data_IF_151516195553
#
_entry.id   IF_151516195553
#
_cell.length_a   1.000
_cell.length_b   1.000
_cell.length_c   1.000
_cell.angle_alpha   90.00
_cell.angle_beta   90.00
_cell.angle_gamma   90.00
#
_symmetry.space_group_name_H-M   'P 1'
#
loop_
_entity.id
_entity.type
_entity.pdbx_description
1 polymer ?
#
# COMPACT_ATOMS: atom_id res chain seq x y z
N UNK A 1 -55.89 48.86 36.72
CA UNK A 1 -55.27 47.78 35.46
C UNK A 1 -54.09 48.26 35.37
N UNK A 2 -52.87 47.47 35.34
CA UNK A 2 -51.84 48.17 35.21
C UNK A 2 -51.53 47.13 33.60
N UNK A 3 -51.52 47.59 32.31
CA UNK A 3 -50.91 47.25 31.15
C UNK A 3 -49.55 46.20 31.47
N UNK A 4 -50.16 44.83 31.07
CA UNK A 4 -48.78 44.29 31.38
C UNK A 4 -48.20 44.33 29.32
N UNK A 5 -46.32 44.64 29.45
CA UNK A 5 -46.47 44.97 28.58
C UNK A 5 -45.85 43.53 27.49
N UNK A 6 -46.40 43.63 25.64
CA UNK A 6 -45.86 42.60 25.02
C UNK A 6 -44.92 41.29 25.33
N UNK A 7 -44.79 40.08 25.26
CA UNK A 7 -43.44 39.71 25.27
C UNK A 7 -43.02 39.94 23.95
N UNK A 8 -41.42 40.15 24.47
CA UNK A 8 -40.26 40.56 23.78
C UNK A 8 -40.28 38.67 22.83
N UNK A 9 -40.40 39.10 21.53
CA UNK A 9 -39.99 38.21 20.44
C UNK A 9 -38.19 38.09 20.85
N UNK A 10 -37.97 36.57 21.38
CA UNK A 10 -36.55 36.86 21.33
C UNK A 10 -36.32 35.71 19.62
N UNK A 11 -35.82 37.07 19.20
CA UNK A 11 -34.99 37.00 17.69
C UNK A 11 -33.84 35.31 17.63
N UNK A 12 -34.27 34.57 17.47
CA UNK A 12 -33.47 32.97 17.34
C UNK A 12 -32.33 33.13 16.86
N UNK A 13 -31.26 32.86 17.40
CA UNK A 13 -29.76 33.12 16.53
C UNK A 13 -29.43 31.78 16.05
N UNK A 14 -30.22 32.30 14.71
CA UNK A 14 -30.10 31.11 14.01
C UNK A 14 -30.30 30.78 12.43
N UNK A 15 -28.74 31.83 12.13
CA UNK A 15 -27.93 32.23 11.02
C UNK A 15 -26.63 32.56 11.40
N UNK A 16 -26.12 31.86 11.47
CA UNK A 16 -24.74 31.15 11.33
C UNK A 16 -24.48 31.09 9.71
N UNK A 17 -23.82 32.14 9.22
CA UNK A 17 -23.36 32.31 7.91
C UNK A 17 -22.66 31.03 7.04
N UNK A 18 -22.78 30.58 6.01
CA UNK A 18 -21.99 29.43 5.03
C UNK A 18 -20.47 29.42 5.66
N UNK A 19 -20.11 30.62 5.97
CA UNK A 19 -18.87 30.32 6.09
C UNK A 19 -18.53 29.79 7.92
N UNK A 20 -19.49 30.26 8.54
CA UNK A 20 -19.28 30.14 9.73
C UNK A 20 -19.56 28.35 10.19
N UNK A 21 -20.30 27.73 9.37
CA UNK A 21 -20.76 26.20 9.38
C UNK A 21 -19.47 25.32 8.68
N UNK A 22 -18.90 25.95 7.78
CA UNK A 22 -17.24 25.53 7.23
C UNK A 22 -16.27 25.34 8.26
N UNK A 23 -15.95 26.40 9.30
CA UNK A 23 -15.12 27.03 10.17
C UNK A 23 -15.79 25.28 11.61
N UNK A 24 -17.39 25.42 11.69
CA UNK A 24 -17.19 24.40 12.73
C UNK A 24 -17.27 23.19 12.58
N UNK A 25 -17.55 22.97 11.07
CA UNK A 25 -16.93 21.25 10.53
C UNK A 25 -15.67 21.15 11.10
N UNK A 26 -14.30 22.22 10.89
CA UNK A 26 -13.18 22.14 11.17
C UNK A 26 -12.78 22.21 12.94
N UNK A 27 -13.69 22.75 13.32
CA UNK A 27 -13.57 22.96 14.90
C UNK A 27 -14.02 21.57 15.52
N UNK A 28 -15.23 20.84 14.69
CA UNK A 28 -15.27 19.93 15.48
C UNK A 28 -14.59 18.48 14.88
N UNK A 29 -13.99 18.58 13.74
CA UNK A 29 -12.84 17.28 13.56
C UNK A 29 -11.79 17.48 14.66
N UNK A 30 -11.19 18.69 14.92
CA UNK A 30 -9.63 18.64 16.22
C UNK A 30 -10.59 18.40 17.09
N UNK A 31 -11.73 18.86 17.59
CA UNK A 31 -12.41 18.33 18.88
C UNK A 31 -12.23 16.67 18.80
N UNK A 32 -12.72 16.12 17.63
CA UNK A 32 -12.94 14.82 17.58
C UNK A 32 -11.57 13.69 17.52
N UNK A 33 -10.06 14.38 17.77
CA UNK A 33 -9.23 14.07 17.52
C UNK A 33 -8.85 13.76 18.83
N UNK A 34 -9.27 14.44 20.27
CA UNK A 34 -9.29 14.28 21.50
C UNK A 34 -10.11 13.99 22.34
N UNK A 35 -11.41 13.87 21.53
CA UNK A 35 -12.59 13.38 22.18
C UNK A 35 -12.13 12.45 22.92
N UNK A 36 -12.90 11.47 23.87
CA UNK A 36 -13.18 10.55 24.92
C UNK A 36 -14.02 9.68 24.12
N UNK A 37 -14.36 8.33 23.68
CA UNK A 37 -15.09 7.83 22.77
C UNK A 37 -16.75 7.56 23.09
N UNK A 38 -17.03 7.98 24.16
CA UNK A 38 -18.49 8.20 24.74
C UNK A 38 -19.27 9.36 23.42
N UNK A 39 -18.10 10.46 23.45
CA UNK A 39 -18.15 11.83 22.87
C UNK A 39 -18.77 11.62 21.66
N UNK A 40 -17.69 10.75 20.77
CA UNK A 40 -17.29 10.71 19.50
C UNK A 40 -18.55 10.58 18.17
N UNK A 41 -20.17 9.77 19.02
CA UNK A 41 -21.47 9.75 17.98
C UNK A 41 -22.27 11.45 17.74
N UNK A 42 -21.72 12.24 19.11
CA UNK A 42 -22.05 13.26 19.05
C UNK A 42 -21.81 14.23 17.84
N UNK A 43 -20.29 14.59 18.07
CA UNK A 43 -19.41 14.86 17.04
C UNK A 43 -19.82 14.62 15.81
N UNK A 44 -19.57 13.43 15.44
CA UNK A 44 -19.99 12.62 13.88
C UNK A 44 -21.29 13.29 13.85
N UNK A 45 -22.33 13.13 14.81
CA UNK A 45 -23.59 13.68 14.13
C UNK A 45 -23.21 15.02 13.34
N UNK A 46 -22.70 15.98 14.45
CA UNK A 46 -22.39 17.36 14.50
C UNK A 46 -21.74 17.66 13.03
N UNK A 47 -20.57 16.84 12.57
CA UNK A 47 -20.02 16.73 11.24
C UNK A 47 -20.84 16.46 10.28
N UNK A 48 -21.92 15.78 10.27
CA UNK A 48 -22.82 15.78 9.32
C UNK A 48 -23.83 16.48 9.06
N UNK A 49 -24.23 17.46 9.93
CA UNK A 49 -24.81 18.95 9.74
C UNK A 49 -24.34 19.56 9.42
N UNK A 50 -22.95 19.71 9.80
CA UNK A 50 -22.19 20.91 8.75
C UNK A 50 -21.38 20.40 7.16
N UNK A 51 -21.64 19.11 7.39
CA UNK A 51 -20.73 18.21 6.31
C UNK A 51 -21.17 19.19 4.57
N UNK A 52 -22.42 19.54 4.42
CA UNK A 52 -22.74 19.84 2.91
C UNK A 52 -22.36 21.29 2.69
N UNK A 53 -22.18 22.05 4.02
CA UNK A 53 -21.29 23.68 3.60
C UNK A 53 -19.66 22.99 3.45
N UNK A 54 -19.10 21.72 4.18
CA UNK A 54 -18.00 21.70 4.43
C UNK A 54 -17.97 21.46 2.49
N UNK A 55 -18.20 20.35 2.20
CA UNK A 55 -18.27 19.81 0.50
C UNK A 55 -18.30 21.14 -0.19
N UNK A 56 -19.16 21.95 -0.05
CA UNK A 56 -18.83 23.51 -0.81
C UNK A 56 -17.86 24.35 -1.18
N UNK A 57 -17.35 24.08 0.77
CA UNK A 57 -16.32 25.28 0.61
C UNK A 57 -14.98 24.91 0.89
N UNK A 58 -15.00 23.60 1.09
CA UNK A 58 -13.58 23.40 1.75
C UNK A 58 -12.93 21.90 0.66
N UNK A 59 -12.60 21.85 -0.27
CA UNK A 59 -11.96 20.87 -1.36
C UNK A 59 -10.99 19.75 -0.26
N UNK A 60 -10.97 19.85 0.62
CA UNK A 60 -9.58 19.03 1.15
C UNK A 60 -10.35 18.60 2.70
N UNK A 61 -11.56 18.88 3.07
CA UNK A 61 -12.49 17.82 3.90
C UNK A 61 -12.86 16.51 4.01
N UNK A 62 -12.58 15.81 2.99
CA UNK A 62 -12.58 14.61 2.85
C UNK A 62 -11.37 13.76 3.49
N UNK A 63 -10.69 14.37 2.83
CA UNK A 63 -8.95 14.03 3.32
C UNK A 63 -8.81 14.17 4.88
N UNK A 64 -8.74 15.01 5.28
CA UNK A 64 -9.11 16.10 6.66
C UNK A 64 -9.69 14.96 7.72
N UNK A 65 -11.10 14.65 7.38
CA UNK A 65 -12.06 13.99 8.24
C UNK A 65 -11.10 12.23 7.85
N UNK A 66 -10.89 12.03 6.91
CA UNK A 66 -10.05 10.12 7.26
C UNK A 66 -9.31 10.38 8.43
N UNK A 67 -8.47 11.16 7.79
CA UNK A 67 -7.19 11.43 8.83
C UNK A 67 -7.40 11.42 10.24
N UNK A 68 -8.48 12.29 10.78
CA UNK A 68 -8.56 12.17 11.87
C UNK A 68 -9.24 10.86 12.33
N UNK A 69 -9.83 10.18 11.57
CA UNK A 69 -10.90 8.78 11.29
C UNK A 69 -8.90 7.83 11.45
N UNK A 70 -8.52 8.04 11.32
CA UNK A 70 -7.00 6.56 10.95
C UNK A 70 -6.05 7.08 12.39
N UNK A 71 -6.13 8.17 12.57
CA UNK A 71 -5.12 8.38 14.08
C UNK A 71 -6.32 7.99 15.09
N UNK A 72 -7.63 7.65 14.41
CA UNK A 72 -8.70 7.11 15.47
C UNK A 72 -8.63 5.57 15.76
N UNK A 73 -8.01 5.11 14.80
CA UNK A 73 -8.34 3.58 14.06
C UNK A 73 -9.51 3.43 13.97
N UNK A 74 -10.10 4.32 13.40
CA UNK A 74 -11.89 3.81 13.33
C UNK A 74 -11.94 3.63 11.50
N UNK A 75 -11.30 2.68 11.23
CA UNK A 75 -11.43 1.79 9.97
C UNK A 75 -12.94 1.43 9.30
N UNK A 76 -13.89 1.31 9.95
CA UNK A 76 -15.14 0.09 9.87
C UNK A 76 -16.08 1.33 10.06
N UNK A 77 -15.93 2.46 10.87
CA UNK A 77 -17.41 3.50 10.80
C UNK A 77 -16.75 4.50 9.75
N UNK A 78 -15.58 4.62 9.56
CA UNK A 78 -15.02 5.55 8.03
C UNK A 78 -16.14 5.01 6.95
N UNK A 79 -16.00 3.46 6.34
CA UNK A 79 -17.15 2.90 5.18
C UNK A 79 -18.55 3.51 5.43
N UNK A 80 -18.53 3.38 7.11
CA UNK A 80 -20.27 3.62 6.96
C UNK A 80 -20.33 5.14 7.13
N UNK A 81 -19.11 5.95 7.36
CA UNK A 81 -19.28 6.83 6.82
C UNK A 81 -19.88 8.24 5.62
N UNK A 82 -18.46 7.04 5.12
CA UNK A 82 -18.80 6.83 3.22
C UNK A 82 -19.83 6.82 3.02
N UNK A 83 -20.70 5.89 3.11
CA UNK A 83 -21.88 5.42 2.27
C UNK A 83 -22.92 6.69 3.09
N UNK A 84 -22.97 7.12 4.00
CA UNK A 84 -23.70 7.76 4.32
C UNK A 84 -23.55 9.01 3.23
N UNK A 85 -22.68 9.71 3.30
CA UNK A 85 -22.11 10.84 2.67
C UNK A 85 -22.62 10.26 1.18
N UNK A 86 -22.16 9.57 0.58
CA UNK A 86 -22.54 9.29 -0.87
C UNK A 86 -23.96 9.19 -1.18
N UNK A 87 -24.47 8.86 -0.03
CA UNK A 87 -25.95 8.58 -0.43
C UNK A 87 -26.84 9.78 -0.30
N UNK A 88 -26.20 11.33 -0.36
CA UNK A 88 -26.53 12.39 -0.26
C UNK A 88 -26.20 13.32 -1.59
N UNK A 89 -26.61 13.81 -2.35
CA UNK A 89 -26.31 14.47 -3.60
C UNK A 89 -25.49 16.06 -3.01
N UNK A 90 -25.61 16.30 -1.75
CA UNK A 90 -25.29 17.95 -1.35
C UNK A 90 -23.84 17.17 -0.42
N UNK A 91 -23.73 15.97 -0.24
CA UNK A 91 -22.26 15.68 0.53
C UNK A 91 -21.32 14.80 -0.53
N UNK A 92 -21.63 14.26 -1.34
CA UNK A 92 -21.25 13.10 -2.36
C UNK A 92 -19.82 12.92 -2.70
N UNK A 93 -19.61 14.72 -2.66
CA UNK A 93 -18.24 15.09 -3.01
C UNK A 93 -16.97 14.56 -1.81
N UNK A 94 -17.35 15.37 -0.65
CA UNK A 94 -16.89 14.99 0.16
C UNK A 94 -16.68 13.52 0.53
N UNK A 95 -17.56 12.67 0.49
CA UNK A 95 -17.30 11.18 0.45
C UNK A 95 -17.10 10.39 -0.12
N UNK A 96 -16.93 10.72 -1.68
CA UNK A 96 -16.08 10.34 -2.56
C UNK A 96 -14.40 10.55 -2.04
N UNK A 97 -13.80 12.09 -1.77
CA UNK A 97 -12.99 12.43 -1.41
C UNK A 97 -12.00 11.50 -0.03
N UNK A 98 -13.31 11.45 1.27
CA UNK A 98 -13.02 10.65 2.36
C UNK A 98 -12.75 9.42 1.97
N UNK A 99 -13.56 8.78 1.07
CA UNK A 99 -13.26 7.00 0.67
C UNK A 99 -12.01 7.03 -0.47
N UNK A 100 -12.03 8.32 -1.16
CA UNK A 100 -10.30 7.92 -1.54
C UNK A 100 -9.60 8.01 -0.91
N UNK A 101 -9.19 8.86 0.10
CA UNK A 101 -8.43 9.31 1.37
C UNK A 101 -8.45 7.50 1.92
N UNK A 102 -9.12 7.09 2.30
CA UNK A 102 -9.24 5.74 3.11
C UNK A 102 -8.81 4.49 2.47
N UNK A 103 -8.99 4.54 0.63
CA UNK A 103 -8.36 3.63 -0.27
C UNK A 103 -6.88 3.66 0.06
N UNK A 104 -6.34 5.12 0.18
CA UNK A 104 -4.67 5.44 0.71
C UNK A 104 -4.27 4.61 2.09
N UNK A 105 -5.07 4.60 3.17
CA UNK A 105 -5.16 5.03 4.23
C UNK A 105 -5.04 3.03 4.56
N UNK A 106 -5.94 2.69 4.37
CA UNK A 106 -6.18 1.66 4.05
C UNK A 106 -6.52 0.24 3.55
N UNK A 107 -6.00 -1.27 3.69
CA UNK A 107 -5.62 -2.02 2.80
C UNK A 107 -7.17 -2.55 2.30
N UNK A 108 -8.00 -2.66 3.47
CA UNK A 108 -9.37 -3.11 3.28
C UNK A 108 -9.98 -2.28 2.41
N UNK A 109 -10.02 -1.14 2.52
CA UNK A 109 -11.13 -0.02 1.83
C UNK A 109 -11.51 -0.14 0.63
N UNK A 110 -10.18 -0.08 -0.29
CA UNK A 110 -10.16 -0.22 -1.84
C UNK A 110 -11.66 -1.48 -2.20
N UNK A 111 -11.60 -2.92 -1.93
CA UNK A 111 -12.49 -3.70 -1.43
C UNK A 111 -14.28 -3.71 -1.08
N UNK A 112 -13.52 -2.99 0.04
CA UNK A 112 -15.22 -2.16 0.87
C UNK A 112 -15.91 -1.39 0.03
N UNK A 113 -15.31 0.14 -0.07
CA UNK A 113 -15.99 0.87 -0.58
C UNK A 113 -16.29 1.57 -2.34
N UNK A 114 -14.98 -0.24 -3.21
CA UNK A 114 -15.71 0.07 -4.47
C UNK A 114 -16.90 -0.22 -4.90
N UNK A 115 -18.20 -1.01 -4.26
CA UNK A 115 -19.09 -1.30 -4.80
C UNK A 115 -20.34 -0.02 -4.27
N UNK A 116 -19.94 0.79 -3.30
CA UNK A 116 -20.29 2.46 -3.35
C UNK A 116 -20.53 3.03 -4.21
N UNK A 117 -18.96 3.60 -4.58
CA UNK A 117 -18.46 4.46 -5.48
C UNK A 117 -19.43 3.93 -6.95
N UNK A 118 -19.37 2.45 -7.18
CA UNK A 118 -20.20 2.14 -8.34
C UNK A 118 -21.61 2.57 -8.15
N UNK A 119 -22.61 2.31 -6.57
CA UNK A 119 -23.70 2.55 -6.75
C UNK A 119 -24.03 3.87 -6.87
N UNK A 120 -23.14 4.89 -6.06
CA UNK A 120 -23.53 6.37 -6.41
C UNK A 120 -23.07 7.08 -7.19
N UNK A 121 -21.79 6.58 -8.10
CA UNK A 121 -21.56 7.34 -9.41
C UNK A 121 -22.80 8.31 -10.03
N UNK A 122 -23.61 7.84 -9.98
CA UNK A 122 -24.67 8.78 -10.75
C UNK A 122 -24.53 8.48 -12.29
N UNK A 123 -25.58 9.80 -13.23
CA UNK A 123 -25.04 10.18 -14.50
C UNK A 123 -23.69 10.92 -15.31
N UNK A 124 -23.70 11.64 -14.18
CA UNK A 124 -22.95 13.14 -14.20
C UNK A 124 -21.79 12.63 -13.12
N UNK A 125 -20.66 12.03 -13.37
CA UNK A 125 -19.79 11.98 -12.04
C UNK A 125 -18.66 13.12 -11.98
N UNK A 126 -18.89 13.15 -10.82
CA UNK A 126 -18.01 14.64 -10.37
C UNK A 126 -16.51 13.94 -10.45
N UNK A 127 -15.54 14.99 -10.39
CA UNK A 127 -14.08 14.99 -10.30
C UNK A 127 -13.55 14.05 -8.96
N UNK A 128 -14.26 14.43 -7.84
CA UNK A 128 -13.60 13.75 -7.07
C UNK A 128 -13.99 12.08 -6.85
N UNK A 129 -15.32 11.59 -7.41
CA UNK A 129 -15.94 10.59 -7.61
C UNK A 129 -15.13 9.34 -8.57
N UNK A 130 -14.76 10.19 -9.85
CA UNK A 130 -14.19 9.67 -11.07
C UNK A 130 -12.58 9.29 -10.16
N UNK A 131 -11.49 10.30 -9.60
CA UNK A 131 -10.93 10.15 -8.69
C UNK A 131 -11.08 8.99 -7.61
N UNK A 132 -11.80 8.92 -6.97
CA UNK A 132 -12.18 7.84 -5.91
C UNK A 132 -12.44 6.22 -6.52
N UNK A 133 -12.90 5.99 -7.87
CA UNK A 133 -12.90 4.99 -8.46
C UNK A 133 -11.98 4.28 -8.94
N UNK A 134 -11.04 5.34 -9.32
CA UNK A 134 -9.54 5.39 -10.20
C UNK A 134 -8.41 5.22 -8.87
N UNK A 135 -9.01 5.39 -8.05
CA UNK A 135 -7.57 5.05 -6.53
C UNK A 135 -7.84 3.38 -6.31
N UNK A 136 -9.07 3.72 -5.96
CA UNK A 136 -10.06 1.99 -5.54
C UNK A 136 -9.30 0.41 -6.67
N UNK A 137 -9.38 1.13 -7.99
CA UNK A 137 -9.00 0.44 -9.16
C UNK A 137 -7.94 -0.09 -9.27
N UNK A 138 -6.87 0.79 -8.39
CA UNK A 138 -5.16 0.33 -8.29
C UNK A 138 -5.25 -0.91 -7.51
N UNK A 139 -6.23 -1.15 -6.45
CA UNK A 139 -6.02 -2.61 -5.97
C UNK A 139 -6.79 -3.35 -6.72
N UNK A 140 -5.60 -4.40 -6.89
CA UNK A 140 -5.27 -5.79 -7.39
C UNK A 140 -6.99 -6.50 -6.85
N UNK A 141 -6.68 -6.78 -5.26
CA UNK A 141 -8.12 -7.70 -4.86
C UNK A 141 -8.98 -6.68 -5.12
N UNK A 142 -9.47 -5.57 -5.09
CA UNK A 142 -10.79 -4.57 -5.19
C UNK A 142 -10.91 -5.21 -6.63
N UNK A 143 -10.20 -5.11 -7.87
CA UNK A 143 -10.51 -5.21 -9.26
C UNK A 143 -10.90 -7.26 -9.31
N UNK A 144 -9.94 -7.78 -8.37
CA UNK A 144 -10.50 -9.37 -8.40
C UNK A 144 -11.95 -9.45 -7.82
N UNK A 145 -12.37 -8.93 -6.74
CA UNK A 145 -13.45 -8.97 -6.37
C UNK A 145 -14.48 -8.38 -6.99
N UNK A 146 -14.26 -7.43 -7.55
CA UNK A 146 -15.51 -6.29 -8.07
C UNK A 146 -15.55 -5.91 -9.53
N UNK A 147 -14.65 -6.62 -10.26
CA UNK A 147 -14.15 -6.26 -11.80
C UNK A 147 -15.64 -5.90 -12.59
N UNK A 148 -16.48 -7.06 -12.69
CA UNK A 148 -17.92 -7.16 -13.11
C UNK A 148 -18.67 -5.40 -12.77
N UNK A 149 -18.08 -4.98 -11.42
CA UNK A 149 -19.29 -3.88 -11.13
C UNK A 149 -18.43 -2.59 -12.35
N UNK A 150 -17.21 -2.79 -11.99
CA UNK A 150 -16.14 -1.33 -12.80
C UNK A 150 -16.44 -1.96 -14.59
N UNK A 151 -17.00 -3.36 -15.28
CA UNK A 151 -17.11 -3.51 -16.36
C UNK A 151 -18.34 -3.00 -16.68
N UNK A 152 -19.35 -3.10 -15.48
CA UNK A 152 -21.23 -2.67 -16.19
C UNK A 152 -21.12 -1.24 -16.01
N UNK A 153 -20.43 -0.36 -15.51
CA UNK A 153 -20.20 1.03 -15.54
C UNK A 153 -19.07 1.63 -17.04
N UNK A 154 -18.47 1.07 -17.77
CA UNK A 154 -17.82 1.02 -18.69
C UNK A 154 -16.47 1.86 -18.31
N UNK A 155 -16.20 1.47 -17.16
CA UNK A 155 -14.54 1.95 -16.14
C UNK A 155 -13.67 1.45 -16.98
N UNK A 156 -12.90 1.74 -17.38
CA UNK A 156 -11.45 0.89 -17.76
C UNK A 156 -10.35 1.79 -16.64
N UNK A 157 -9.84 0.97 -15.63
CA UNK A 157 -8.75 1.15 -15.14
C UNK A 157 -7.65 1.61 -16.08
N UNK A 158 -6.55 3.20 -14.90
CA UNK A 158 -5.55 3.91 -16.09
C UNK A 158 -4.62 2.66 -16.05
N UNK A 159 -3.90 2.67 -17.16
CA UNK A 159 -3.06 1.64 -17.86
C UNK A 159 -1.75 2.03 -16.46
N UNK A 160 -1.38 0.56 -15.77
CA UNK A 160 -0.35 0.81 -14.42
C UNK A 160 1.14 1.18 -15.65
N UNK A 161 2.02 2.00 -15.02
CA UNK A 161 3.27 2.24 -15.52
C UNK A 161 3.98 0.89 -15.63
N UNK A 162 3.96 0.23 -17.06
CA UNK A 162 4.51 -0.95 -17.12
C UNK A 162 6.19 -0.41 -16.68
N UNK A 163 6.42 -1.17 -15.39
CA UNK A 163 8.21 -1.24 -14.70
C UNK A 163 8.64 -1.50 -16.13
N UNK A 164 9.58 -0.41 -16.39
CA UNK A 164 10.59 -0.99 -17.58
C UNK A 164 11.43 -1.86 -17.55
N UNK A 165 10.91 -3.04 -18.35
CA UNK A 165 11.72 -3.80 -18.90
C UNK A 165 13.09 -4.10 -18.51
N UNK A 166 13.79 -4.31 -17.87
CA UNK A 166 15.25 -4.66 -17.66
C UNK A 166 15.80 -5.47 -18.91
N UNK A 167 16.09 -4.76 -20.02
CA UNK A 167 16.75 -5.45 -21.04
C UNK A 167 18.34 -6.73 -19.82
N UNK A 168 18.05 -7.85 -20.12
CA UNK A 168 18.30 -8.98 -19.37
C UNK A 168 19.76 -9.28 -20.49
N UNK A 169 20.87 -8.39 -19.84
CA UNK A 169 22.14 -9.21 -20.49
C UNK A 169 22.50 -10.10 -20.12
N UNK A 170 22.56 -11.72 -21.30
CA UNK A 170 22.85 -12.83 -20.94
C UNK A 170 24.79 -13.11 -20.67
N UNK A 171 25.16 -13.28 -20.05
CA UNK A 171 26.52 -13.69 -19.83
C UNK A 171 26.28 -15.65 -19.84
N UNK A 172 27.76 -15.65 -20.86
CA UNK A 172 28.43 -16.76 -20.66
C UNK A 172 29.26 -16.99 -19.64
N UNK A 173 29.77 -18.30 -18.68
CA UNK A 173 30.43 -18.31 -17.75
C UNK A 173 31.96 -17.79 -17.89
N UNK A 174 32.76 -17.88 -19.50
CA UNK A 174 33.74 -17.00 -19.21
C UNK A 174 33.75 -15.51 -19.53
N UNK A 175 32.75 -14.92 -19.57
CA UNK A 175 32.23 -13.38 -20.13
C UNK A 175 32.26 -13.02 -18.63
N UNK A 176 31.66 -13.82 -17.89
CA UNK A 176 31.22 -13.71 -16.27
C UNK A 176 32.45 -13.60 -15.93
N UNK A 177 33.40 -14.78 -15.68
CA UNK A 177 34.74 -14.56 -15.39
C UNK A 177 35.50 -13.88 -15.82
N UNK A 178 36.18 -13.47 -16.44
CA UNK A 178 36.86 -12.28 -17.05
C UNK A 178 36.18 -10.99 -16.63
N UNK A 179 35.06 -10.55 -16.66
CA UNK A 179 34.31 -9.30 -16.16
C UNK A 179 34.78 -9.04 -14.47
N UNK A 180 34.07 -10.71 -13.95
CA UNK A 180 34.86 -10.42 -12.04
C UNK A 180 36.21 -9.98 -11.93
N UNK A 181 36.83 -10.73 -12.77
CA UNK A 181 38.54 -10.53 -12.59
C UNK A 181 39.09 -9.24 -12.92
N UNK A 182 38.32 -8.59 -13.40
CA UNK A 182 39.08 -7.19 -14.25
C UNK A 182 38.42 -6.33 -13.28
N UNK A 183 37.42 -6.92 -12.02
CA UNK A 183 36.93 -5.52 -11.21
C UNK A 183 37.57 -5.78 -9.60
N UNK A 184 38.37 -4.74 -9.66
CA UNK A 184 39.07 -4.33 -8.45
C UNK A 184 37.77 -4.69 -6.67
N UNK A 185 38.68 -5.41 -5.95
CA UNK A 185 37.27 -5.88 -4.62
C UNK A 185 37.18 -4.71 -4.13
N UNK A 186 35.65 -3.78 -4.51
CA UNK A 186 35.52 -2.98 -2.86
C UNK A 186 34.82 -1.91 -3.72
N UNK A 187 34.76 -0.87 -4.62
CA UNK A 187 34.48 -0.01 -5.30
C UNK A 187 33.03 0.23 -6.10
N UNK A 188 33.03 -0.57 -6.87
CA UNK A 188 31.21 -0.35 -7.20
C UNK A 188 29.96 -1.30 -7.23
N UNK A 189 28.98 -1.09 -7.55
CA UNK A 189 28.11 -2.48 -7.56
C UNK A 189 28.78 -2.71 -9.24
N UNK A 190 28.36 -4.49 -9.50
CA UNK A 190 28.31 -4.94 -10.28
C UNK A 190 27.07 -4.94 -11.21
N UNK A 191 26.63 -3.79 -12.14
CA UNK A 191 25.72 -4.13 -13.11
C UNK A 191 25.78 -5.49 -13.79
N UNK A 192 24.25 -6.38 -13.63
CA UNK A 192 24.64 -7.71 -14.26
C UNK A 192 24.92 -8.08 -13.14
N UNK A 193 25.00 -8.10 -11.59
CA UNK A 193 25.47 -9.64 -10.67
C UNK A 193 24.94 -10.78 -10.58
N UNK A 194 23.37 -10.57 -11.09
CA UNK A 194 22.87 -11.59 -10.33
C UNK A 194 22.63 -12.97 -11.83
N UNK A 195 22.91 -12.50 -13.11
CA UNK A 195 23.24 -13.03 -14.45
C UNK A 195 25.09 -13.64 -14.44
N UNK A 196 25.98 -12.91 -13.81
CA UNK A 196 27.03 -12.99 -13.79
C UNK A 196 27.13 -14.14 -12.76
N UNK A 197 26.44 -13.71 -11.75
CA UNK A 197 26.62 -14.99 -10.56
C UNK A 197 25.59 -16.34 -11.05
N UNK A 198 25.07 -16.41 -11.57
CA UNK A 198 24.33 -17.60 -12.18
C UNK A 198 24.98 -18.09 -13.19
N UNK A 199 25.32 -17.84 -14.10
CA UNK A 199 26.47 -18.22 -15.12
C UNK A 199 27.69 -18.97 -14.46
N UNK A 200 28.39 -17.98 -13.54
CA UNK A 200 29.44 -18.78 -12.87
C UNK A 200 29.12 -19.69 -12.07
N UNK A 201 27.83 -20.10 -11.17
CA UNK A 201 27.46 -21.12 -10.71
C UNK A 201 27.50 -21.93 -11.74
N UNK A 202 26.48 -22.02 -12.71
CA UNK A 202 25.84 -23.21 -13.19
C UNK A 202 26.96 -23.97 -14.35
N UNK A 203 28.46 -23.03 -14.34
CA UNK A 203 29.78 -23.64 -14.91
C UNK A 203 30.28 -24.75 -13.79
N UNK A 204 29.72 -24.61 -12.32
CA UNK A 204 30.75 -25.30 -11.77
C UNK A 204 30.69 -24.57 -10.05
N UNK A 205 31.59 -24.88 -9.28
CA UNK A 205 31.63 -24.33 -7.42
C UNK A 205 32.47 -22.89 -8.22
N UNK A 206 32.25 -22.07 -7.19
CA UNK A 206 32.91 -20.78 -7.43
C UNK A 206 34.38 -21.38 -6.90
N UNK A 207 35.45 -20.55 -7.05
CA UNK A 207 36.82 -20.15 -6.40
C UNK A 207 36.30 -19.30 -5.12
N UNK A 208 37.35 -19.73 -4.03
CA UNK A 208 37.35 -18.71 -2.84
C UNK A 208 37.14 -17.77 -3.13
N UNK A 209 37.83 -17.17 -4.38
CA UNK A 209 37.98 -15.49 -4.59
C UNK A 209 36.75 -14.67 -5.30
N UNK A 210 36.49 -16.05 -6.03
CA UNK A 210 35.09 -15.50 -6.47
C UNK A 210 33.80 -15.11 -5.80
N UNK A 211 33.83 -16.33 -4.78
CA UNK A 211 33.03 -16.49 -3.74
C UNK A 211 32.96 -15.14 -2.96
N UNK A 212 34.23 -14.72 -2.73
CA UNK A 212 34.42 -13.69 -1.84
C UNK A 212 34.00 -12.13 -2.10
N UNK A 213 34.88 -12.13 -3.77
CA UNK A 213 34.29 -11.00 -4.64
C UNK A 213 32.46 -10.58 -4.93
N UNK A 214 31.92 -11.47 -5.56
CA UNK A 214 30.54 -11.70 -5.72
C UNK A 214 30.08 -11.55 -4.29
N UNK A 215 29.78 -12.11 -2.81
CA UNK A 215 29.59 -11.63 -1.66
C UNK A 215 29.85 -9.91 -1.07
N UNK A 216 30.89 -9.60 -1.22
CA UNK A 216 31.49 -7.81 -1.28
C UNK A 216 30.58 -7.14 -1.84
N UNK A 217 30.38 -7.76 -2.96
CA UNK A 217 29.34 -6.73 -4.49
C UNK A 217 27.90 -7.05 -4.37
N UNK A 218 27.71 -7.52 -3.62
CA UNK A 218 26.01 -8.04 -3.51
C UNK A 218 25.27 -7.94 -2.06
N UNK A 219 25.92 -7.80 -1.13
CA UNK A 219 25.71 -7.88 -0.20
C UNK A 219 26.29 -6.68 0.58
N UNK A 220 26.93 -6.23 0.63
CA UNK A 220 27.44 -5.03 1.46
C UNK A 220 26.76 -3.62 1.93
N UNK A 221 25.82 -3.79 0.61
CA UNK A 221 24.41 -2.85 0.86
C UNK A 221 23.25 -3.37 0.73
N UNK A 222 22.07 -2.54 1.77
CA UNK A 222 20.67 -3.44 1.20
C UNK A 222 20.50 -3.15 -0.12
N UNK A 223 20.02 -3.63 -0.69
CA UNK A 223 19.38 -3.35 -2.19
C UNK A 223 18.66 -4.45 -2.87
N UNK A 224 18.47 -3.84 -4.62
CA UNK A 224 18.02 -4.89 -5.35
C UNK A 224 18.77 -6.34 -5.57
N UNK A 225 20.49 -5.78 -5.35
CA UNK A 225 21.26 -7.21 -5.72
C UNK A 225 21.28 -7.85 -4.68
N UNK A 226 21.13 -7.43 -3.55
CA UNK A 226 21.02 -8.54 -2.33
C UNK A 226 20.13 -9.23 -2.33
N UNK A 227 18.96 -8.89 -2.90
CA UNK A 227 17.59 -10.13 -2.97
C UNK A 227 17.74 -10.75 -3.68
N UNK A 228 18.05 -10.52 -5.12
CA UNK A 228 18.10 -10.88 -6.61
C UNK A 228 18.87 -12.43 -6.06
N UNK A 229 20.24 -11.87 -5.87
CA UNK A 229 21.65 -12.46 -5.46
C UNK A 229 21.39 -13.94 -4.42
N UNK A 230 20.59 -13.02 -3.18
CA UNK A 230 20.55 -14.34 -2.42
C UNK A 230 19.92 -15.89 -2.49
N UNK A 231 18.91 -16.38 -2.91
CA UNK A 231 19.10 -17.37 -3.55
C UNK A 231 20.09 -18.11 -4.24
N UNK A 232 20.99 -17.58 -5.02
CA UNK A 232 22.20 -17.79 -5.32
C UNK A 232 23.08 -18.12 -4.51
N UNK A 233 23.43 -17.03 -3.74
CA UNK A 233 24.40 -17.50 -2.67
C UNK A 233 23.86 -18.68 -1.87
N UNK A 234 22.69 -19.20 -1.13
CA UNK A 234 21.96 -20.14 -0.53
C UNK A 234 22.60 -21.37 -1.53
N UNK A 235 22.47 -21.46 -2.89
CA UNK A 235 22.44 -22.33 -3.64
C UNK A 235 24.33 -22.43 -3.85
N UNK A 236 24.87 -21.33 -3.20
CA UNK A 236 26.46 -21.84 -3.69
C UNK A 236 26.70 -22.25 -1.94
N UNK A 237 26.53 -21.38 -0.92
CA UNK A 237 26.83 -22.01 0.40
C UNK A 237 26.37 -22.85 0.96
N UNK A 238 25.12 -23.22 0.17
CA UNK A 238 24.04 -24.40 1.42
C UNK A 238 23.89 -23.56 2.11
N UNK A 239 22.87 -24.41 3.24
CA UNK A 239 21.53 -24.55 4.30
C UNK A 239 22.43 -23.50 5.58
N UNK A 240 23.85 -23.63 5.70
CA UNK A 240 24.45 -22.37 7.03
C UNK A 240 24.31 -21.20 6.64
N UNK A 241 24.06 -20.65 5.35
CA UNK A 241 24.44 -19.33 5.04
C UNK A 241 23.25 -18.78 5.04
N UNK A 242 21.82 -19.74 5.56
CA UNK A 242 20.28 -18.99 5.58
C UNK A 242 20.04 -18.00 6.43
N UNK A 243 20.53 -18.78 8.02
CA UNK A 243 20.27 -17.53 9.24
C UNK A 243 20.59 -15.87 8.94
N UNK A 244 22.10 -15.90 7.71
CA UNK A 244 22.26 -14.57 7.83
C UNK A 244 21.81 -13.79 6.82
N UNK A 245 21.24 -14.90 5.67
CA UNK A 245 20.66 -14.21 4.35
C UNK A 245 19.19 -13.54 5.15
N UNK A 246 18.45 -14.04 5.80
CA UNK A 246 17.21 -13.99 6.37
C UNK A 246 17.51 -12.85 7.03
N UNK A 247 18.24 -12.79 8.37
CA UNK A 247 18.88 -11.34 9.07
C UNK A 247 19.18 -10.41 8.52
N UNK A 248 19.55 -10.51 6.97
CA UNK A 248 19.57 -9.00 6.27
C UNK A 248 18.14 -8.68 5.65
N UNK A 249 17.74 -9.59 5.34
CA UNK A 249 16.46 -9.25 4.34
C UNK A 249 14.98 -9.09 4.97
N UNK A 250 14.56 -10.00 6.18
CA UNK A 250 13.88 -10.12 7.13
C UNK A 250 13.21 -8.47 7.52
N UNK A 251 14.29 -7.83 8.15
CA UNK A 251 14.09 -6.37 9.02
C UNK A 251 13.58 -5.15 7.30
N UNK A 252 13.85 -5.34 6.79
CA UNK A 252 13.32 -4.52 5.37
C UNK A 252 12.36 -5.01 4.72
N UNK A 253 11.35 -6.23 5.13
CA UNK A 253 10.66 -6.49 3.71
C UNK A 253 9.75 -5.42 3.63
N UNK A 254 9.40 -4.24 4.88
CA UNK A 254 8.20 -3.12 4.56
C UNK A 254 9.01 -1.70 4.03
N UNK A 255 10.35 -1.84 2.98
CA UNK A 255 10.82 -0.71 2.51
C UNK A 255 10.33 -0.85 1.44
N UNK A 256 10.14 -0.15 0.84
CA UNK A 256 9.27 0.13 -0.50
C UNK A 256 10.59 0.80 -1.54
N UNK A 257 11.81 0.77 -1.27
CA UNK A 257 12.71 0.67 -2.21
C UNK A 257 13.67 -0.78 -2.17
N UNK A 258 13.26 -1.46 -1.42
CA UNK A 258 14.52 -2.85 -1.10
C UNK A 258 13.35 -4.04 -1.02
N UNK A 259 11.93 -3.75 -0.38
CA UNK A 259 11.52 -4.65 -0.07
C UNK A 259 10.98 -5.63 -1.03
N UNK A 260 10.33 -5.05 -2.14
CA UNK A 260 10.01 -5.99 -3.17
C UNK A 260 11.01 -6.75 -3.92
N UNK A 261 12.47 -6.18 -4.22
CA UNK A 261 13.28 -7.55 -4.38
C UNK A 261 13.74 -8.48 -3.27
N UNK A 262 13.45 -8.01 -1.89
CA UNK A 262 13.68 -9.18 -0.81
C UNK A 262 12.79 -10.52 -0.53
N UNK A 263 11.14 -9.91 -1.47
CA UNK A 263 10.42 -10.90 -1.22
C UNK A 263 10.40 -11.43 -2.43
N UNK A 264 11.04 -11.12 -3.36
CA UNK A 264 11.29 -12.36 -5.14
C UNK A 264 12.42 -13.11 -4.40
N UNK A 265 13.68 -12.84 -3.86
CA UNK A 265 15.04 -13.18 -3.45
C UNK A 265 14.07 -14.36 -2.74
N UNK A 266 13.78 -14.29 -1.71
CA UNK A 266 12.69 -15.48 -0.64
C UNK A 266 11.73 -16.16 -1.17
N UNK A 267 10.34 -15.92 -2.20
CA UNK A 267 10.51 -16.91 -3.48
C UNK A 267 11.64 -17.89 -3.69
N UNK A 268 12.42 -16.85 -4.58
CA UNK A 268 13.75 -17.61 -5.03
C UNK A 268 14.48 -18.76 -4.31
N UNK A 269 14.12 -18.63 -3.00
CA UNK A 269 14.31 -19.52 -1.86
C UNK A 269 13.83 -20.90 -1.30
N UNK A 270 12.53 -20.65 -2.07
CA UNK A 270 11.47 -21.35 -1.66
C UNK A 270 10.98 -22.18 -0.61
N UNK A 271 11.26 -23.51 0.29
CA UNK A 271 10.93 -23.97 1.38
C UNK A 271 12.19 -23.80 1.90
N UNK A 272 13.12 -23.38 1.50
CA UNK A 272 14.12 -22.78 2.46
C UNK A 272 13.78 -21.38 3.55
N UNK A 273 13.30 -20.97 2.93
CA UNK A 273 12.57 -19.17 3.26
C UNK A 273 11.80 -19.82 4.66
N UNK A 274 11.23 -20.79 4.86
CA UNK A 274 9.72 -21.01 6.02
C UNK A 274 10.16 -20.21 7.06
N UNK A 275 11.25 -19.85 7.59
CA UNK A 275 11.77 -19.13 8.94
C UNK A 275 11.17 -17.93 8.42
N UNK A 276 11.24 -17.43 7.57
CA UNK A 276 10.81 -15.96 6.99
C UNK A 276 9.07 -15.74 7.05
N UNK A 277 8.48 -16.77 7.22
CA UNK A 277 7.21 -16.54 6.76
C UNK A 277 6.42 -15.72 7.73
N UNK A 278 6.92 -15.94 9.07
CA UNK A 278 6.38 -15.50 9.96
C UNK A 278 6.22 -13.70 9.62
N UNK A 279 7.17 -12.97 9.36
CA UNK A 279 7.21 -12.11 8.92
C UNK A 279 6.38 -11.37 7.46
N UNK A 280 6.47 -12.56 6.47
CA UNK A 280 5.73 -12.08 5.02
C UNK A 280 4.58 -12.23 5.71
N UNK A 281 4.02 -12.70 6.30
CA UNK A 281 2.51 -13.15 7.00
C UNK A 281 2.10 -11.74 7.61
N UNK A 282 3.02 -11.03 8.46
CA UNK A 282 2.80 -9.92 9.12
C UNK A 282 2.87 -8.96 8.23
N UNK A 283 3.17 -9.04 7.08
CA UNK A 283 3.77 -8.05 6.12
C UNK A 283 1.94 -8.60 5.54
N UNK A 284 1.48 -9.25 4.76
CA UNK A 284 0.47 -9.67 3.71
C UNK A 284 -0.73 -8.77 5.03
N UNK A 285 -0.64 -9.41 6.53
CA UNK A 285 -1.57 -9.21 7.31
C UNK A 285 -1.84 -7.11 7.47
N UNK A 286 -0.90 -6.88 7.63
CA UNK A 286 -0.98 -5.58 7.91
C UNK A 286 -2.81 -4.72 7.29
N UNK A 287 -3.08 -4.00 8.38
CA UNK A 287 -4.11 -3.17 7.92
C UNK A 287 -3.85 -2.19 7.04
N UNK A 288 -3.05 -1.28 7.43
CA UNK A 288 -2.55 -0.06 7.21
C UNK A 288 -1.46 -0.43 6.36
N UNK A 289 -1.58 0.61 4.66
CA UNK A 289 -0.39 0.98 4.15
C UNK A 289 0.88 1.35 4.45
N UNK A 290 1.50 1.23 3.79
CA UNK A 290 3.21 1.37 4.27
C UNK A 290 3.15 3.24 3.91
N UNK A 291 3.26 3.97 4.82
CA UNK A 291 3.44 5.49 4.24
C UNK A 291 5.01 5.60 3.64
N UNK A 292 4.97 6.23 2.49
CA UNK A 292 6.34 6.32 1.74
C UNK A 292 6.29 7.63 1.10
N UNK A 293 7.88 8.41 1.16
CA UNK A 293 8.02 9.68 0.60
C UNK A 293 7.93 9.26 -1.01
N UNK A 294 6.83 8.99 -1.16
CA UNK A 294 6.40 9.48 -2.95
C UNK A 294 5.69 10.34 -3.06
N UNK A 295 6.33 11.09 -4.45
CA UNK A 295 5.38 12.11 -4.85
C UNK A 295 3.90 12.39 -4.65
N UNK A 296 3.80 11.60 -4.81
CA UNK A 296 1.88 11.41 -4.30
C UNK A 296 1.22 10.07 -3.66
N UNK A 297 -0.10 10.35 -3.17
CA UNK A 297 -0.57 9.09 -2.64
C UNK A 297 -0.52 8.03 -2.64
N UNK A 298 -1.38 8.46 -4.19
CA UNK A 298 -1.98 7.14 -5.12
C UNK A 298 -0.48 6.62 -5.53
N UNK A 299 0.73 7.05 -6.02
CA UNK A 299 1.54 6.65 -5.99
C UNK A 299 2.39 5.60 -4.73
N UNK A 300 2.15 5.97 -3.62
CA UNK A 300 2.39 5.46 -2.33
C UNK A 300 0.77 4.31 -2.28
N UNK A 301 0.23 4.09 -2.61
CA UNK A 301 -0.92 2.69 -2.55
C UNK A 301 -0.16 2.14 -3.66
N UNK A 302 -0.06 2.55 -4.97
CA UNK A 302 0.59 1.46 -5.65
C UNK A 302 1.76 0.77 -5.21
N UNK A 303 2.74 1.40 -4.80
CA UNK A 303 3.74 0.66 -4.05
C UNK A 303 3.16 -0.01 -3.31
N UNK A 304 2.94 0.11 -2.51
CA UNK A 304 2.11 -0.35 -1.67
C UNK A 304 1.46 -1.96 -1.58
N UNK A 305 0.92 -1.75 -2.95
CA UNK A 305 -0.04 -2.86 -3.48
C UNK A 305 0.83 -4.06 -4.41
N UNK A 306 2.60 -3.33 -5.15
CA UNK A 306 3.08 -3.88 -5.40
C UNK A 306 3.88 -4.64 -4.77
N UNK A 307 4.10 -4.20 -3.66
CA UNK A 307 5.08 -4.92 -2.79
C UNK A 307 3.71 -6.05 -1.83
N UNK A 308 2.73 -5.65 -1.50
CA UNK A 308 1.48 -6.69 -1.20
C UNK A 308 1.48 -8.30 -2.01
N UNK A 309 1.26 -7.75 -3.70
CA UNK A 309 1.86 -8.82 -4.55
C UNK A 309 3.00 -9.88 -4.49
N UNK A 310 4.05 -8.89 -4.00
CA UNK A 310 5.51 -9.94 -3.60
C UNK A 310 5.26 -10.41 -2.57
N UNK A 311 5.11 -9.77 -1.34
CA UNK A 311 4.85 -10.53 -0.48
C UNK A 311 3.64 -11.74 -0.57
N UNK A 312 2.63 -11.87 -1.39
CA UNK A 312 1.66 -13.40 -1.59
C UNK A 312 1.98 -14.15 -2.41
N UNK A 313 3.31 -13.81 -3.22
CA UNK A 313 4.14 -14.96 -3.97
C UNK A 313 5.34 -15.42 -3.83
N UNK A 314 5.68 -14.41 -2.27
CA UNK A 314 6.46 -14.91 -1.98
C UNK A 314 6.30 -16.16 -0.32
N UNK A 315 5.20 -15.65 -0.18
CA UNK A 315 4.69 -16.84 1.24
C UNK A 315 4.14 -18.07 0.12
N UNK A 316 3.52 -17.43 -1.18
CA UNK A 316 2.79 -18.86 -2.22
C UNK A 316 4.48 -20.01 -2.98
N UNK A 317 5.46 -19.81 -2.75
CA UNK A 317 6.95 -20.43 -2.97
C UNK A 317 6.90 -20.82 -2.17
N UNK A 318 7.42 -20.16 -0.79
CA UNK A 318 7.34 -21.07 0.07
C UNK A 318 6.57 -21.92 0.93
N UNK A 319 5.41 -22.31 0.62
CA UNK A 319 4.65 -23.18 1.14
C UNK A 319 4.57 -23.76 0.49
N UNK A 320 4.53 -23.52 -1.43
CA UNK A 320 4.41 -25.21 -2.34
C UNK A 320 5.35 -26.09 -2.35
N UNK A 321 6.83 -25.79 -2.15
CA UNK A 321 7.96 -26.03 -1.65
C UNK A 321 8.02 -27.39 -0.85
N UNK A 322 7.27 -26.61 0.36
CA UNK A 322 6.96 -27.36 1.91
C UNK A 322 6.25 -28.54 1.59
N UNK A 323 4.66 -28.44 0.94
CA UNK A 323 4.08 -29.60 0.50
C UNK A 323 5.04 -30.60 -0.22
N UNK A 324 5.80 -30.15 -1.04
CA UNK A 324 5.76 -31.41 -1.81
C UNK A 324 7.45 -31.94 -0.99
N UNK A 325 8.01 -31.52 0.03
CA UNK A 325 9.14 -32.09 0.48
C UNK A 325 8.45 -33.25 1.65
N UNK A 326 7.29 -32.76 2.14
CA UNK A 326 6.40 -33.90 3.23
C UNK A 326 5.34 -34.98 2.15
N UNK A 327 5.41 -35.48 1.35
CA UNK A 327 5.09 -36.28 0.33
C UNK A 327 6.47 -37.61 0.38
N UNK A 328 6.44 -38.66 1.21
CA UNK A 328 7.39 -39.43 0.73
C UNK A 328 7.01 -40.35 -0.65
N UNK A 329 8.27 -39.93 -2.15
CA UNK A 329 7.70 -40.79 -2.52
C UNK A 329 7.51 -42.10 -2.66
N UNK A 330 6.68 -43.00 -2.63
CA UNK A 330 6.30 -44.14 -2.93
C UNK A 330 6.85 -45.24 -3.38
#
# INVERSE_FOLDING_TARGET
>A
MRERPPPRTVKRPDRAGPADRAARFLACLETLRTAPAPCRPELDAALFQDAGEAARHLADAGERWERVLSELGREQDTYGIVGRLLADPATRDLGAGLGRAACQTWRAAAVELLPLFVRYRGRDTSRAMDEALTTASVSDLAVSAHGDLLARIGFTPAPRPRGRGRGTTVYDAASAAELLAAKAMGLSRLRGAPQIFGALLDAGPLTFRQAAQLYGLTFERPGHTQGVCAPLWLRHAGPPALPRLLGLMTPYLDDYAIGEFYLEGLAGMGGQALPALPAVTAMIERRTRIPTLASTRDGEMMLDETLLKAALNARSAILADSAAAGHPRP
#
